data_IF_294798472446
#
_entry.id   IF_294798472446
#
_cell.length_a   1.000
_cell.length_b   1.000
_cell.length_c   1.000
_cell.angle_alpha   90.00
_cell.angle_beta   90.00
_cell.angle_gamma   90.00
#
_symmetry.space_group_name_H-M   'P 1'
#
loop_
_entity.id
_entity.type
_entity.pdbx_description
1 polymer ?
#
# COMPACT_ATOMS: atom_id res chain seq x y z
N UNK A 1 -8.14 -24.38 8.79
CA UNK A 1 -6.90 -24.98 8.27
C UNK A 1 -7.50 -24.80 6.69
N UNK A 2 -6.90 -24.11 5.78
CA UNK A 2 -7.78 -24.60 4.35
C UNK A 2 -7.92 -25.43 3.81
N UNK A 3 -8.99 -25.70 2.85
CA UNK A 3 -10.01 -26.74 2.21
C UNK A 3 -8.78 -27.82 1.85
N UNK A 4 -8.87 -28.98 1.47
CA UNK A 4 -7.97 -29.83 1.20
C UNK A 4 -7.74 -29.86 -0.32
N UNK A 5 -6.59 -30.10 -0.74
CA UNK A 5 -5.88 -29.72 -1.71
C UNK A 5 -5.88 -28.20 -2.42
N UNK A 6 -6.12 -27.22 -1.51
CA UNK A 6 -5.84 -26.18 -1.84
C UNK A 6 -4.13 -25.59 -1.76
N UNK A 7 -3.29 -26.40 -0.57
CA UNK A 7 -1.66 -26.08 -1.05
C UNK A 7 -0.96 -26.69 -2.41
N UNK A 8 -1.39 -27.12 -2.64
CA UNK A 8 -0.92 -28.11 -4.15
C UNK A 8 -1.42 -26.90 -5.25
N UNK A 9 -2.10 -26.17 -4.89
CA UNK A 9 -2.95 -25.04 -5.49
C UNK A 9 -1.90 -23.41 -5.40
N UNK A 10 -1.23 -23.72 -4.53
CA UNK A 10 -0.04 -22.42 -3.95
C UNK A 10 -0.23 -21.60 -2.95
N UNK A 11 -1.64 -22.01 -2.53
CA UNK A 11 -2.64 -21.37 -1.26
C UNK A 11 -3.23 -20.46 -1.07
N UNK A 12 -3.53 -19.74 -0.25
CA UNK A 12 -4.69 -18.28 -0.17
C UNK A 12 -3.32 -17.49 -1.24
N UNK A 13 -4.29 -16.50 -1.85
CA UNK A 13 -3.50 -15.10 -2.83
C UNK A 13 -4.08 -14.24 -2.39
N UNK A 14 -3.71 -13.13 -1.68
CA UNK A 14 -3.67 -11.73 -1.29
C UNK A 14 -3.72 -10.77 -2.16
N UNK A 15 -4.95 -10.54 -2.83
CA UNK A 15 -4.57 -9.26 -3.61
C UNK A 15 -5.17 -7.77 -2.83
N UNK A 16 -4.34 -6.98 -2.80
CA UNK A 16 -4.41 -5.58 -2.50
C UNK A 16 -4.85 -4.34 -3.99
N UNK A 17 -6.03 -4.32 -3.70
CA UNK A 17 -6.60 -3.36 -4.50
C UNK A 17 -6.06 -1.61 -4.61
N UNK A 18 -5.68 -1.43 -3.34
CA UNK A 18 -4.44 0.12 -3.06
C UNK A 18 -3.97 -0.31 -1.73
N UNK A 19 -3.11 0.86 -1.69
CA UNK A 19 -2.53 1.07 -0.38
C UNK A 19 -3.40 1.79 1.02
N UNK A 20 -2.95 1.31 2.01
CA UNK A 20 -4.32 1.63 3.37
C UNK A 20 -3.08 2.87 3.47
N UNK A 21 -3.44 3.67 3.90
CA UNK A 21 -2.83 5.02 5.14
C UNK A 21 -1.65 4.60 6.13
N UNK A 22 -2.12 3.27 6.51
CA UNK A 22 -1.16 2.97 7.12
C UNK A 22 -0.22 1.55 6.57
N UNK A 23 1.08 1.26 6.86
CA UNK A 23 1.87 0.01 6.40
C UNK A 23 1.39 -0.93 7.20
N UNK A 24 0.92 -1.17 8.57
CA UNK A 24 0.77 -1.92 9.64
C UNK A 24 -0.50 -2.89 8.92
N UNK A 25 -1.69 -2.17 8.30
CA UNK A 25 -2.73 -2.08 7.61
C UNK A 25 -2.39 -3.04 6.67
N UNK A 26 -2.07 -2.77 5.49
CA UNK A 26 -1.28 -3.51 4.66
C UNK A 26 -0.52 -5.01 5.23
N UNK A 27 0.26 -4.62 5.89
CA UNK A 27 0.88 -6.07 6.79
C UNK A 27 -0.56 -7.00 7.22
N UNK A 28 -0.99 -6.21 7.68
CA UNK A 28 -2.42 -7.27 8.38
C UNK A 28 -3.18 -8.21 7.25
N UNK A 29 -3.37 -7.67 6.28
CA UNK A 29 -3.73 -8.08 4.87
C UNK A 29 -2.88 -8.85 4.31
N UNK A 30 -1.71 -8.73 3.89
CA UNK A 30 -0.64 -9.61 3.74
C UNK A 30 -0.74 -10.97 5.08
N UNK A 31 -0.67 -10.61 6.01
CA UNK A 31 -0.16 -11.78 6.90
C UNK A 31 -1.68 -12.76 6.87
N UNK A 32 -2.57 -12.86 5.99
CA UNK A 32 -4.06 -13.47 5.66
C UNK A 32 -3.53 -14.87 4.87
N UNK A 33 -2.19 -14.39 4.38
CA UNK A 33 -2.17 -15.98 3.71
C UNK A 33 -0.75 -16.21 4.58
N UNK A 34 -0.20 -17.40 3.97
CA UNK A 34 1.34 -18.40 4.54
C UNK A 34 0.83 -18.62 5.70
N UNK A 35 0.31 -19.04 6.83
CA UNK A 35 -0.15 -19.12 8.12
C UNK A 35 0.69 -20.42 8.17
N UNK A 36 1.14 -20.33 9.47
CA UNK A 36 1.71 -21.79 10.21
C UNK A 36 2.54 -22.26 9.21
N UNK A 37 3.18 -21.40 8.00
CA UNK A 37 4.40 -22.02 7.15
C UNK A 37 3.68 -23.11 6.06
N UNK A 38 2.14 -22.39 5.73
CA UNK A 38 1.57 -22.73 4.73
C UNK A 38 1.47 -21.83 3.46
N UNK A 39 1.82 -22.11 1.94
CA UNK A 39 2.24 -21.91 1.20
C UNK A 39 0.97 -20.55 0.82
N UNK A 40 1.27 -19.66 -0.06
CA UNK A 40 0.64 -18.40 -0.08
C UNK A 40 1.10 -17.37 -0.86
N UNK A 41 0.42 -16.37 -1.19
CA UNK A 41 0.80 -15.38 -1.74
C UNK A 41 0.45 -13.93 -1.75
N UNK A 42 0.96 -12.79 -1.39
CA UNK A 42 0.34 -11.86 -1.72
C UNK A 42 0.73 -10.82 -2.38
N UNK A 43 0.22 -9.90 -3.14
CA UNK A 43 0.42 -8.80 -4.11
C UNK A 43 -0.63 -7.47 -3.89
N UNK A 44 -0.17 -6.17 -4.24
CA UNK A 44 -0.47 -4.79 -4.28
C UNK A 44 -0.73 -4.42 -5.83
N UNK A 45 -1.97 -4.24 -6.28
CA UNK A 45 -2.05 -3.24 -7.79
C UNK A 45 -2.16 -1.75 -6.87
N UNK A 46 -1.65 -0.86 -7.16
CA UNK A 46 -1.80 0.45 -7.17
C UNK A 46 -1.92 1.48 -7.82
N UNK A 47 -2.37 2.27 -7.96
CA UNK A 47 -2.75 3.45 -9.34
C UNK A 47 -2.07 4.67 -8.56
N UNK A 48 -1.93 5.51 -9.60
CA UNK A 48 -1.41 7.10 -9.31
C UNK A 48 -2.17 7.91 -8.55
N UNK A 49 -3.33 7.16 -9.23
CA UNK A 49 -4.57 8.25 -9.03
C UNK A 49 -5.22 7.32 -7.54
N UNK A 50 -5.14 6.80 -7.05
CA UNK A 50 -5.08 6.31 -5.84
C UNK A 50 -5.12 7.46 -4.71
N UNK A 51 -6.30 7.11 -3.68
CA UNK A 51 -6.43 7.95 -2.83
C UNK A 51 -5.35 8.70 -1.86
N UNK A 52 -4.26 7.82 -1.82
CA UNK A 52 -3.17 8.06 -0.58
C UNK A 52 -2.27 8.93 -1.71
N UNK A 53 -2.18 8.99 -2.78
CA UNK A 53 -1.22 9.46 -4.13
C UNK A 53 -2.02 10.80 -4.43
N UNK A 54 -3.12 11.13 -4.54
CA UNK A 54 -4.08 12.05 -4.71
C UNK A 54 -4.07 13.14 -3.70
N UNK A 55 -3.91 12.20 -2.23
CA UNK A 55 -3.93 12.99 -0.76
C UNK A 55 -2.35 13.70 -0.22
N UNK A 56 -1.61 12.85 -0.52
CA UNK A 56 -0.11 12.77 -0.14
C UNK A 56 0.90 12.63 -0.25
N UNK A 57 0.55 12.46 -1.95
CA UNK A 57 1.80 12.36 -2.79
C UNK A 57 2.09 13.10 -4.37
N UNK A 58 1.28 14.04 -4.68
CA UNK A 58 0.87 15.31 -5.26
C UNK A 58 1.94 15.84 -6.02
N UNK A 59 2.91 16.38 -4.69
CA UNK A 59 3.95 17.40 -5.37
C UNK A 59 5.13 16.69 -5.66
N UNK A 60 4.72 15.45 -5.27
CA UNK A 60 6.05 14.33 -5.37
C UNK A 60 5.82 13.58 -7.42
N UNK A 61 4.53 13.52 -7.55
CA UNK A 61 4.52 12.91 -8.58
C UNK A 61 4.04 13.77 -9.66
N UNK A 62 4.17 15.05 -9.34
CA UNK A 62 4.35 16.05 -10.60
C UNK A 62 5.96 16.29 -10.77
N UNK A 63 6.57 16.16 -10.03
CA UNK A 63 7.67 16.10 -10.26
C UNK A 63 8.74 14.94 -11.42
N UNK A 64 7.79 13.68 -10.74
CA UNK A 64 8.49 13.00 -11.24
C UNK A 64 7.84 12.80 -12.85
N UNK A 65 6.79 13.15 -13.31
CA UNK A 65 5.66 13.22 -14.32
C UNK A 65 6.84 14.57 -15.77
N UNK A 66 7.08 15.80 -14.52
CA UNK A 66 7.55 16.83 -15.36
C UNK A 66 9.47 16.09 -16.01
N UNK A 67 10.05 14.56 -15.28
CA UNK A 67 10.99 14.11 -15.64
C UNK A 67 10.47 12.65 -16.53
N UNK A 68 9.44 12.44 -16.37
CA UNK A 68 8.85 10.64 -16.95
C UNK A 68 7.65 10.63 -17.87
N UNK A 69 7.75 10.29 -19.06
CA UNK A 69 6.42 9.91 -19.04
C UNK A 69 6.16 8.97 -19.01
N UNK A 70 4.92 8.49 -18.71
CA UNK A 70 4.11 7.20 -18.29
C UNK A 70 3.24 7.43 -19.62
N UNK A 71 2.99 5.77 -20.10
CA UNK A 71 2.31 5.14 -21.00
C UNK A 71 1.13 4.67 -19.64
N UNK A 72 -0.22 4.87 -20.30
CA UNK A 72 -1.35 4.86 -19.65
C UNK A 72 -1.74 3.17 -19.10
N UNK A 73 -1.31 2.66 -20.25
CA UNK A 73 -1.42 1.07 -20.15
C UNK A 73 -0.71 0.11 -19.85
N UNK A 74 0.38 0.43 -19.22
CA UNK A 74 1.76 -0.79 -18.99
C UNK A 74 1.86 -0.11 -18.27
N UNK A 75 2.58 -1.38 -17.34
CA UNK A 75 2.84 -1.78 -15.76
C UNK A 75 3.80 -0.59 -15.64
N UNK A 76 3.98 -0.17 -14.46
CA UNK A 76 5.12 1.31 -14.17
C UNK A 76 6.00 0.42 -13.20
N UNK A 77 6.76 0.08 -13.98
CA UNK A 77 7.51 -0.89 -12.60
C UNK A 77 9.01 0.27 -12.40
N UNK A 78 8.76 1.41 -12.13
CA UNK A 78 9.84 2.13 -11.84
C UNK A 78 10.42 2.71 -9.80
N UNK A 79 11.56 2.51 -9.84
CA UNK A 79 11.91 2.46 -8.28
C UNK A 79 11.38 4.04 -7.79
N UNK A 80 11.33 5.05 -8.82
CA UNK A 80 10.70 6.33 -7.87
C UNK A 80 8.99 6.32 -7.75
N UNK A 81 8.62 5.28 -8.50
CA UNK A 81 7.25 5.55 -7.87
C UNK A 81 6.76 4.38 -7.10
N UNK A 82 7.39 2.73 -6.81
CA UNK A 82 7.87 2.81 -5.65
C UNK A 82 7.52 3.51 -3.99
N UNK A 83 9.30 4.40 -4.37
CA UNK A 83 9.61 5.41 -3.53
C UNK A 83 8.40 6.66 -2.82
N UNK A 84 7.61 7.38 -4.17
CA UNK A 84 6.65 8.13 -4.34
C UNK A 84 5.41 7.46 -3.44
N UNK A 85 4.82 5.93 -3.81
CA UNK A 85 3.88 5.29 -2.56
C UNK A 85 4.10 5.04 -1.01
N UNK A 86 5.17 5.03 -0.97
CA UNK A 86 5.92 4.58 -0.03
C UNK A 86 6.36 6.16 1.29
N UNK A 87 6.83 6.97 0.58
CA UNK A 87 6.62 8.48 1.23
C UNK A 87 5.41 8.48 1.67
N UNK A 88 4.29 8.72 0.69
CA UNK A 88 3.01 9.17 0.75
C UNK A 88 2.18 8.32 1.65
N UNK A 89 2.64 7.33 2.23
CA UNK A 89 2.39 6.37 3.11
C UNK A 89 2.77 6.72 4.71
N UNK A 90 4.00 7.01 4.40
CA UNK A 90 4.57 7.65 5.69
C UNK A 90 4.04 8.90 6.21
N UNK A 91 4.03 9.69 5.49
CA UNK A 91 3.14 11.47 5.63
C UNK A 91 1.60 10.99 6.06
N UNK A 92 0.83 10.01 5.21
CA UNK A 92 -0.55 9.44 6.28
C UNK A 92 -0.36 9.08 7.42
N UNK A 93 0.33 8.20 7.66
CA UNK A 93 0.46 8.08 9.34
C UNK A 93 1.12 8.97 10.19
N UNK A 94 1.97 10.07 9.72
CA UNK A 94 2.41 11.23 10.42
C UNK A 94 0.62 11.71 10.52
N UNK A 95 0.16 12.80 9.77
CA UNK A 95 -0.55 13.08 9.67
C UNK A 95 -1.65 13.02 10.96
N UNK A 96 -2.08 11.43 10.60
CA UNK A 96 -3.08 10.87 11.33
C UNK A 96 -2.19 10.35 13.23
N UNK A 97 -1.09 10.51 13.03
CA UNK A 97 -0.50 10.69 14.16
C UNK A 97 -0.66 11.97 15.11
N UNK A 98 -0.33 12.92 14.21
CA UNK A 98 -0.61 14.55 15.07
C UNK A 98 -2.20 14.81 14.82
N UNK A 99 -2.82 14.23 14.28
CA UNK A 99 -4.40 14.66 14.36
C UNK A 99 -4.94 13.95 15.61
N UNK A 100 -4.14 12.57 16.07
CA UNK A 100 -4.79 11.72 17.52
C UNK A 100 -3.68 12.50 18.48
N UNK A 101 -2.69 13.10 18.40
CA UNK A 101 -2.26 13.95 19.62
C UNK A 101 -2.74 14.63 20.01
N UNK A 102 -3.58 15.84 18.83
CA UNK A 102 -3.86 17.06 18.85
C UNK A 102 -5.26 16.72 19.68
N UNK A 103 -5.92 15.33 19.57
CA UNK A 103 -7.51 15.08 19.92
C UNK A 103 -7.21 14.75 21.83
N UNK A 104 -5.78 14.10 21.75
CA UNK A 104 -5.69 14.08 23.70
C UNK A 104 -5.58 15.35 23.87
N UNK A 105 -4.69 16.05 23.27
CA UNK A 105 -4.04 17.10 23.94
C UNK A 105 -5.37 17.98 24.31
N UNK A 106 -6.44 18.20 23.57
CA UNK A 106 -7.62 18.73 23.76
C UNK A 106 -8.77 18.15 24.68
N UNK A 107 -8.56 17.00 24.94
CA UNK A 107 -9.30 16.38 26.37
C UNK A 107 -8.80 16.23 27.31
N UNK A 108 -7.49 16.26 27.89
CA UNK A 108 -6.76 16.53 28.77
C UNK A 108 -7.04 18.32 29.17
#
# INVERSE_FOLDING_TARGET
>A
KLAEGVEKLGGLKVIGTERHMSRRIDNQLRGRSGRQGDNGESVFYVSLEDEIVKRFGKERLERIEKSTKFLETEEINNKKINELIEVSQSVAESFNFEARKNVVKYDD
#
